data_IF_697398685850
#
_entry.id   IF_697398685850
#
_cell.length_a   1.000
_cell.length_b   1.000
_cell.length_c   1.000
_cell.angle_alpha   90.00
_cell.angle_beta   90.00
_cell.angle_gamma   90.00
#
_symmetry.space_group_name_H-M   'P 1'
#
loop_
_entity.id
_entity.type
_entity.pdbx_description
1 polymer ?
#
# COMPACT_ATOMS: atom_id res chain seq x y z
N UNK A 1 -19.72 11.96 19.46
CA UNK A 1 -20.52 11.53 18.77
C UNK A 1 -20.00 9.49 19.70
N UNK A 2 -21.38 8.92 19.71
CA UNK A 2 -21.37 7.81 20.20
C UNK A 2 -20.43 6.55 19.26
N UNK A 3 -20.05 5.89 20.16
CA UNK A 3 -19.43 4.75 19.63
C UNK A 3 -20.88 4.11 19.40
N UNK A 4 -20.78 3.60 18.16
CA UNK A 4 -21.83 2.41 17.96
C UNK A 4 -20.91 1.19 18.14
N UNK A 5 -21.24 0.13 18.81
CA UNK A 5 -20.75 -1.33 19.00
C UNK A 5 -21.90 -2.26 17.99
N UNK A 6 -21.26 -2.47 17.11
CA UNK A 6 -22.02 -3.40 16.22
C UNK A 6 -22.25 -4.72 16.64
N UNK A 7 -23.91 -4.77 16.81
CA UNK A 7 -23.45 -6.69 17.31
C UNK A 7 -24.18 -7.38 15.99
N UNK A 8 -23.61 -8.58 16.15
CA UNK A 8 -23.71 -9.18 15.48
C UNK A 8 -25.77 -9.61 14.55
N UNK A 9 -25.98 -8.85 13.87
CA UNK A 9 -27.15 -8.61 12.87
C UNK A 9 -26.80 -8.42 11.41
N UNK A 10 -27.10 -9.05 10.75
CA UNK A 10 -26.42 -9.01 9.02
C UNK A 10 -27.08 -7.65 8.80
N UNK A 11 -25.41 -6.88 8.42
CA UNK A 11 -25.40 -5.95 7.33
C UNK A 11 -23.96 -5.95 6.38
N UNK A 12 -24.52 -6.27 5.44
CA UNK A 12 -23.25 -6.84 4.05
C UNK A 12 -22.92 -4.98 4.11
N UNK A 13 -22.70 -4.52 5.07
CA UNK A 13 -21.94 -3.10 5.48
C UNK A 13 -20.60 -3.37 5.15
N UNK A 14 -20.24 -2.25 4.07
CA UNK A 14 -18.35 -1.98 4.02
C UNK A 14 -17.71 -0.52 4.80
N UNK A 15 -16.72 -0.92 5.70
CA UNK A 15 -16.13 -0.16 6.65
C UNK A 15 -14.98 0.52 6.27
N UNK A 16 -14.39 1.54 6.35
CA UNK A 16 -12.88 2.07 6.17
C UNK A 16 -12.41 1.30 6.73
N UNK A 17 -12.50 0.84 8.10
CA UNK A 17 -11.62 0.66 9.00
C UNK A 17 -12.39 0.35 10.13
N UNK A 18 -11.81 -0.98 10.10
CA UNK A 18 -12.33 -2.14 11.20
C UNK A 18 -11.22 -2.10 12.16
N UNK A 19 -11.22 -1.42 13.56
CA UNK A 19 -10.30 -1.94 14.73
C UNK A 19 -11.25 -3.31 15.36
N UNK A 20 -9.86 -3.93 15.73
CA UNK A 20 -11.25 -5.64 16.05
C UNK A 20 -10.24 -5.75 17.84
N UNK A 21 -10.69 -5.68 18.51
CA UNK A 21 -10.29 -6.04 19.89
C UNK A 21 -9.36 -5.32 20.65
N UNK A 22 -9.44 -3.69 19.76
CA UNK A 22 -8.53 -2.87 20.76
C UNK A 22 -8.96 -1.49 20.60
N UNK A 23 -9.54 -1.18 21.45
CA UNK A 23 -10.87 0.17 22.16
C UNK A 23 -9.94 1.24 22.01
N UNK A 24 -8.64 1.32 22.78
CA UNK A 24 -7.29 2.01 22.23
C UNK A 24 -7.45 3.03 20.86
N UNK A 25 -7.30 1.99 20.45
CA UNK A 25 -7.03 2.37 18.38
C UNK A 25 -8.45 2.89 18.17
N UNK A 26 -9.44 2.75 18.31
CA UNK A 26 -10.38 2.92 18.14
C UNK A 26 -10.53 4.85 18.56
N UNK A 27 -10.32 4.95 19.77
CA UNK A 27 -10.15 5.98 20.10
C UNK A 27 -9.44 7.07 19.74
N UNK A 28 -8.61 6.69 19.45
CA UNK A 28 -6.68 7.36 18.82
C UNK A 28 -7.00 7.82 17.86
N UNK A 29 -7.49 6.55 16.56
CA UNK A 29 -7.73 6.77 15.50
C UNK A 29 -9.23 7.78 14.91
N UNK A 30 -9.58 8.04 15.94
CA UNK A 30 -10.72 8.82 15.75
C UNK A 30 -10.64 10.34 16.34
N UNK A 31 -9.74 10.23 17.21
CA UNK A 31 -9.26 11.63 18.05
C UNK A 31 -8.38 12.23 16.72
N UNK A 32 -7.34 11.41 15.67
CA UNK A 32 -6.85 11.91 15.06
C UNK A 32 -7.11 11.87 13.65
N UNK A 33 -8.50 11.80 13.76
CA UNK A 33 -10.01 12.68 12.87
C UNK A 33 -9.68 11.68 11.89
N UNK A 34 -9.75 10.43 11.56
CA UNK A 34 -10.35 8.98 10.71
C UNK A 34 -11.57 8.94 10.49
N UNK A 35 -12.08 8.32 9.74
CA UNK A 35 -13.72 8.83 9.08
C UNK A 35 -13.88 7.11 9.07
N UNK A 36 -15.14 7.06 9.28
CA UNK A 36 -16.05 5.22 9.21
C UNK A 36 -15.14 4.48 9.64
N UNK A 37 -14.87 4.64 11.19
CA UNK A 37 -14.17 3.69 11.87
C UNK A 37 -14.72 2.89 12.92
N UNK A 38 -14.77 1.60 12.59
CA UNK A 38 -16.11 0.34 13.25
C UNK A 38 -15.29 -0.37 14.46
N UNK A 39 -15.41 -0.40 15.57
CA UNK A 39 -14.72 -1.07 16.70
C UNK A 39 -15.94 -2.35 16.61
N UNK A 40 -15.18 -3.22 16.39
CA UNK A 40 -15.77 -4.47 16.50
C UNK A 40 -14.78 -5.85 17.76
N UNK A 41 -16.02 -6.76 18.52
CA UNK A 41 -15.57 -7.27 19.50
C UNK A 41 -14.07 -8.48 18.83
N UNK A 42 -13.62 -8.92 19.76
CA UNK A 42 -12.55 -9.64 19.50
C UNK A 42 -12.60 -10.92 18.77
N UNK A 43 -12.31 -11.20 17.59
CA UNK A 43 -12.24 -12.58 16.47
C UNK A 43 -10.96 -12.95 16.13
N UNK A 44 -11.12 -14.14 15.75
CA UNK A 44 -10.05 -14.56 15.26
C UNK A 44 -9.89 -14.50 13.83
N UNK A 45 -8.80 -13.82 13.63
CA UNK A 45 -8.68 -13.11 12.19
C UNK A 45 -7.26 -13.57 11.50
N UNK A 46 -6.62 -14.57 11.91
CA UNK A 46 -5.38 -15.39 11.03
C UNK A 46 -5.81 -16.43 9.88
N UNK A 47 -7.57 -16.74 9.83
CA UNK A 47 -7.66 -17.35 8.27
C UNK A 47 -8.59 -16.56 7.36
N UNK A 48 -8.44 -15.56 7.94
CA UNK A 48 -9.51 -14.50 7.02
C UNK A 48 -8.33 -14.05 5.79
N UNK A 49 -9.35 -13.89 4.52
CA UNK A 49 -8.62 -13.18 3.01
C UNK A 49 -8.51 -12.10 2.65
N UNK A 50 -7.96 -11.36 2.43
CA UNK A 50 -7.95 -10.10 1.62
C UNK A 50 -8.30 -10.34 -0.18
N UNK A 51 -9.51 -9.80 -0.31
CA UNK A 51 -10.46 -9.76 -1.63
C UNK A 51 -9.46 -8.65 -2.07
N UNK A 52 -8.75 -9.27 -3.26
CA UNK A 52 -7.66 -8.21 -4.12
C UNK A 52 -8.75 -7.53 -5.44
N UNK A 53 -10.10 -7.98 -5.52
CA UNK A 53 -10.97 -7.77 -6.30
C UNK A 53 -11.35 -6.15 -5.89
N UNK A 54 -11.59 -5.75 -4.66
CA UNK A 54 -12.08 -5.12 -3.74
C UNK A 54 -11.33 -4.23 -2.16
N UNK A 55 -9.96 -4.39 -2.51
CA UNK A 55 -9.15 -4.47 -1.86
C UNK A 55 -9.62 -4.42 -0.41
N UNK A 56 -10.62 -5.00 -0.02
CA UNK A 56 -10.88 -5.45 1.69
C UNK A 56 -11.31 -6.58 2.12
N UNK A 57 -10.80 -7.12 3.55
CA UNK A 57 -10.90 -7.76 4.37
C UNK A 57 -12.40 -7.99 4.82
N UNK A 58 -13.11 -9.43 4.50
CA UNK A 58 -13.58 -10.38 4.86
C UNK A 58 -14.24 -10.42 6.42
N UNK A 59 -14.60 -9.77 7.09
CA UNK A 59 -14.93 -9.97 9.17
C UNK A 59 -15.81 -10.30 8.86
N UNK A 60 -16.61 -11.72 10.04
CA UNK A 60 -17.61 -12.22 10.43
C UNK A 60 -18.94 -10.99 10.28
N UNK A 61 -18.66 -9.94 10.29
CA UNK A 61 -20.18 -8.94 10.78
C UNK A 61 -20.21 -8.20 9.30
N UNK A 62 -18.61 -7.49 8.79
CA UNK A 62 -18.87 -6.30 7.91
C UNK A 62 -17.30 -6.49 6.90
N UNK A 63 -17.45 -5.81 5.91
CA UNK A 63 -16.33 -5.95 5.15
C UNK A 63 -15.73 -4.61 5.37
N UNK A 64 -14.51 -4.75 5.95
CA UNK A 64 -13.69 -3.85 5.82
C UNK A 64 -12.53 -3.32 4.76
N UNK A 65 -12.15 -1.66 4.23
CA UNK A 65 -10.88 -1.39 3.71
C UNK A 65 -9.81 -2.05 4.46
N UNK A 66 -9.77 -1.51 5.65
CA UNK A 66 -8.84 -1.49 6.16
C UNK A 66 -8.74 -2.60 7.99
N UNK A 67 -8.40 -3.42 8.14
CA UNK A 67 -8.23 -3.73 9.86
C UNK A 67 -6.82 -3.26 10.59
N UNK A 68 -6.93 -2.97 11.50
CA UNK A 68 -6.16 -2.44 12.74
C UNK A 68 -6.53 -3.26 14.14
N UNK A 69 -5.48 -3.93 14.34
CA UNK A 69 -5.57 -5.03 15.60
C UNK A 69 -3.89 -5.31 16.45
N UNK A 70 -4.26 -5.66 17.39
CA UNK A 70 -2.77 -6.18 18.16
C UNK A 70 -2.27 -7.72 17.66
N UNK A 71 -3.29 -8.46 16.78
CA UNK A 71 -3.24 -9.97 16.31
C UNK A 71 -2.11 -9.54 14.97
N UNK A 72 -1.19 -10.41 15.68
CA UNK A 72 0.12 -10.50 14.29
C UNK A 72 -0.12 -11.28 13.54
N UNK A 73 -0.11 -10.90 12.44
CA UNK A 73 0.31 -11.60 10.81
C UNK A 73 1.57 -11.51 10.61
N UNK A 74 1.92 -12.43 10.17
CA UNK A 74 2.93 -12.40 9.24
C UNK A 74 2.87 -13.15 7.87
N UNK A 75 3.76 -12.16 6.79
CA UNK A 75 3.65 -12.58 6.07
C UNK A 75 4.83 -13.77 5.38
N UNK A 76 5.92 -13.26 3.80
CA UNK A 76 7.03 -14.42 3.86
C UNK A 76 8.06 -13.84 4.51
N UNK A 77 8.83 -15.13 4.70
CA UNK A 77 9.58 -14.99 5.98
C UNK A 77 10.06 -14.46 7.30
N UNK A 78 8.57 -14.40 7.67
CA UNK A 78 7.77 -14.35 8.94
C UNK A 78 9.08 -13.21 9.69
N UNK A 79 9.43 -12.02 8.75
CA UNK A 79 9.89 -10.92 9.24
C UNK A 79 9.54 -10.00 10.41
N UNK A 80 10.03 -9.80 11.18
CA UNK A 80 9.87 -8.56 11.85
C UNK A 80 8.61 -7.44 11.47
N UNK A 81 7.22 -7.09 11.85
CA UNK A 81 6.36 -5.86 11.11
C UNK A 81 7.19 -4.88 10.74
N UNK A 82 7.06 -4.37 9.82
CA UNK A 82 7.93 -3.13 9.75
C UNK A 82 7.18 -1.74 10.31
N UNK A 83 8.15 -1.32 11.80
CA UNK A 83 7.92 -0.74 12.63
C UNK A 83 7.14 -0.66 13.71
N UNK A 84 6.78 -2.42 14.07
CA UNK A 84 5.28 -3.02 14.63
C UNK A 84 4.07 -2.85 13.71
N UNK A 85 3.88 -2.17 12.51
CA UNK A 85 2.35 -2.15 12.08
C UNK A 85 2.38 -2.93 10.96
N UNK A 86 3.28 -3.04 10.07
CA UNK A 86 2.46 -3.80 8.64
C UNK A 86 3.30 -4.63 8.45
N UNK A 87 2.76 -5.97 7.58
CA UNK A 87 3.76 -6.90 7.56
C UNK A 87 3.63 -6.82 5.28
N UNK A 88 4.52 -7.26 4.69
CA UNK A 88 4.64 -7.48 3.71
C UNK A 88 3.83 -8.72 2.84
N UNK A 89 2.66 -9.15 2.17
CA UNK A 89 2.18 -9.84 1.89
C UNK A 89 0.70 -10.27 2.83
N UNK A 90 0.70 -8.99 3.42
CA UNK A 90 -0.66 -8.52 4.35
C UNK A 90 -1.13 -7.08 3.94
N UNK A 91 -1.83 -6.87 2.78
CA UNK A 91 -2.38 -5.95 2.38
C UNK A 91 -3.49 -5.40 3.52
N UNK A 92 -3.12 -3.58 3.41
CA UNK A 92 -4.18 -3.29 4.54
C UNK A 92 -4.49 -3.57 5.75
N UNK A 93 -3.75 -4.49 6.61
CA UNK A 93 -3.81 -5.04 7.90
C UNK A 93 -2.45 -4.15 8.62
N UNK A 94 -3.30 -3.35 9.79
CA UNK A 94 -1.94 -2.72 10.25
C UNK A 94 -2.51 -3.91 11.83
N UNK A 95 -1.33 -3.94 12.58
CA UNK A 95 -0.79 -4.68 13.73
C UNK A 95 -0.42 -3.40 14.61
N UNK A 96 -0.63 -3.85 16.13
CA UNK A 96 -0.20 -2.51 17.02
C UNK A 96 0.50 -3.55 18.11
N UNK A 97 1.24 -3.58 17.76
CA UNK A 97 2.56 -4.37 18.71
C UNK A 97 3.09 -3.60 19.95
N UNK A 98 3.23 -4.14 21.12
CA UNK A 98 4.18 -3.15 21.77
C UNK A 98 2.73 -2.82 23.29
N UNK A 99 3.34 -1.98 24.02
CA UNK A 99 2.39 -1.00 25.39
C UNK A 99 2.87 0.26 25.01
N UNK A 100 1.96 0.75 26.16
CA UNK A 100 2.01 2.07 26.70
C UNK A 100 2.09 2.94 25.27
N UNK A 101 3.35 3.88 25.56
CA UNK A 101 3.46 4.87 24.61
C UNK A 101 3.89 4.63 23.42
N UNK A 102 4.77 3.82 23.02
CA UNK A 102 4.59 2.80 21.93
C UNK A 102 4.13 1.94 20.80
N UNK A 103 2.63 1.83 21.78
CA UNK A 103 1.71 1.84 20.94
C UNK A 103 1.14 2.72 20.77
N UNK A 104 0.82 3.85 21.17
CA UNK A 104 0.53 4.92 20.89
C UNK A 104 1.29 5.65 19.94
N UNK A 105 2.52 5.48 19.41
CA UNK A 105 3.33 6.15 18.64
C UNK A 105 2.81 5.87 17.28
N UNK A 106 2.85 3.66 17.77
CA UNK A 106 2.45 2.94 16.36
C UNK A 106 1.42 3.20 16.03
N UNK A 107 0.39 4.10 16.75
CA UNK A 107 -1.05 4.49 16.49
C UNK A 107 -1.42 5.56 15.04
N UNK A 108 -0.55 6.28 16.07
CA UNK A 108 -0.10 7.63 15.73
C UNK A 108 0.48 7.38 14.10
N UNK A 109 1.21 6.46 13.82
CA UNK A 109 2.03 6.19 12.58
C UNK A 109 0.87 5.58 11.53
N UNK A 110 -0.29 4.60 12.19
CA UNK A 110 -0.89 3.86 11.25
C UNK A 110 -2.15 5.50 10.75
N UNK A 111 -2.30 5.73 12.02
CA UNK A 111 -3.64 7.40 11.34
C UNK A 111 -2.75 7.87 10.13
N UNK A 112 -1.63 8.20 10.09
CA UNK A 112 -1.01 8.90 9.23
C UNK A 112 -0.65 7.82 7.87
N UNK A 113 -0.64 7.02 8.34
CA UNK A 113 -0.82 6.05 7.09
C UNK A 113 -2.22 6.05 6.23
N UNK A 114 -3.61 6.15 6.85
CA UNK A 114 -4.48 5.97 6.84
C UNK A 114 -5.08 7.35 6.29
N UNK A 115 -4.64 8.37 6.69
CA UNK A 115 -4.59 10.04 6.16
C UNK A 115 -3.83 10.29 4.68
N UNK A 116 -2.44 9.30 4.47
CA UNK A 116 -1.90 9.30 3.66
C UNK A 116 -2.84 8.32 2.16
N UNK A 117 -3.09 7.30 2.61
CA UNK A 117 -4.05 6.79 1.70
C UNK A 117 -5.64 7.42 1.43
N UNK A 118 -5.80 8.07 2.04
CA UNK A 118 -7.24 9.07 1.70
C UNK A 118 -6.88 9.94 0.88
N UNK A 119 -5.94 10.66 1.29
CA UNK A 119 -5.63 11.56 0.20
C UNK A 119 -4.86 11.56 -0.60
N UNK A 120 -4.64 10.10 -1.13
CA UNK A 120 -4.28 9.73 -2.73
C UNK A 120 -5.36 8.22 -3.43
N UNK A 121 -6.38 8.86 -2.67
CA UNK A 121 -7.75 7.92 -3.11
C UNK A 121 -7.29 6.20 -3.05
N UNK A 122 -6.09 6.27 -2.46
CA UNK A 122 -5.66 4.93 -2.07
C UNK A 122 -6.67 3.85 -1.22
N UNK A 123 -7.19 3.02 -1.64
CA UNK A 123 -7.96 1.44 -1.15
C UNK A 123 -6.89 0.51 -0.82
N UNK A 124 -6.01 0.28 -1.12
CA UNK A 124 -4.86 -0.49 -0.92
C UNK A 124 -3.59 -0.13 -0.59
N UNK A 125 -3.03 -0.89 0.64
CA UNK A 125 -1.66 -0.11 1.26
C UNK A 125 -1.22 -1.51 1.81
N UNK A 126 0.44 -1.56 1.39
CA UNK A 126 1.40 -3.27 1.35
C UNK A 126 2.57 -2.22 1.67
N UNK A 127 3.42 -2.75 3.00
CA UNK A 127 4.59 -2.33 3.14
C UNK A 127 5.91 -3.43 1.74
N UNK A 128 6.08 -2.44 1.32
CA UNK A 128 7.70 -3.03 0.17
C UNK A 128 8.68 -4.15 1.10
N UNK A 129 8.53 -5.31 0.46
CA UNK A 129 9.70 -6.45 1.29
C UNK A 129 10.75 -5.98 1.49
N UNK A 130 11.18 -5.49 0.59
CA UNK A 130 12.52 -4.46 1.06
C UNK A 130 12.87 -3.60 1.77
N UNK A 131 11.94 -2.66 1.90
CA UNK A 131 11.47 -2.18 2.90
C UNK A 131 11.35 -2.44 4.87
N UNK A 132 10.55 -3.84 4.52
CA UNK A 132 10.20 -4.49 6.07
C UNK A 132 11.43 -5.13 6.20
N UNK A 133 12.74 -6.19 4.66
CA UNK A 133 13.60 -6.75 5.46
C UNK A 133 14.67 -5.64 5.49
N UNK A 134 14.68 -4.72 5.31
CA UNK A 134 15.79 -3.83 6.20
C UNK A 134 15.28 -3.24 7.09
N UNK A 135 14.38 -3.17 7.56
CA UNK A 135 13.57 -2.68 8.82
C UNK A 135 13.95 -3.95 9.99
N UNK A 136 14.18 -4.99 9.52
CA UNK A 136 13.94 -6.33 10.30
C UNK A 136 15.81 -6.69 10.05
N UNK A 137 16.68 -6.08 9.43
CA UNK A 137 18.05 -6.24 9.72
C UNK A 137 18.85 -5.27 10.47
N UNK A 138 18.04 -4.58 10.58
CA UNK A 138 18.74 -2.98 10.92
C UNK A 138 17.72 -2.25 12.00
N UNK A 139 16.96 -2.15 12.18
CA UNK A 139 15.76 -0.99 12.65
C UNK A 139 15.04 -1.63 13.77
N UNK A 140 14.56 -2.55 14.19
CA UNK A 140 13.74 -3.33 14.71
C UNK A 140 13.82 -2.85 16.33
N UNK A 141 15.62 -3.02 16.55
CA UNK A 141 15.73 -2.81 17.93
C UNK A 141 15.48 -1.66 18.04
N UNK A 142 15.51 -0.27 17.28
CA UNK A 142 15.71 1.02 17.63
C UNK A 142 14.33 1.53 17.11
N UNK A 143 13.31 0.85 16.86
CA UNK A 143 12.02 1.23 16.85
C UNK A 143 11.14 1.25 17.72
N UNK A 144 11.52 0.07 18.90
CA UNK A 144 11.12 0.07 20.62
C UNK A 144 11.52 0.97 21.04
N UNK A 145 12.53 1.81 21.18
CA UNK A 145 13.16 2.83 22.25
C UNK A 145 13.26 4.13 21.42
N UNK A 146 12.43 4.09 20.01
CA UNK A 146 12.16 5.97 19.38
C UNK A 146 12.04 6.63 19.82
N UNK A 147 12.24 7.50 19.84
CA UNK A 147 11.17 9.00 20.06
C UNK A 147 10.10 9.80 19.21
N UNK A 148 9.91 10.73 19.59
CA UNK A 148 9.17 11.31 18.46
C UNK A 148 9.51 11.92 17.49
N UNK A 149 10.54 12.71 17.22
CA UNK A 149 11.67 12.83 15.87
C UNK A 149 11.46 11.52 15.21
N UNK A 150 11.68 10.35 15.60
CA UNK A 150 12.10 9.12 14.29
C UNK A 150 10.84 8.89 14.03
N UNK A 151 9.81 9.18 14.52
CA UNK A 151 8.68 8.69 14.21
C UNK A 151 7.95 9.28 13.03
N UNK A 152 8.39 11.10 13.58
CA UNK A 152 7.68 12.39 12.43
C UNK A 152 8.57 11.92 11.24
N UNK A 153 9.87 11.58 11.55
CA UNK A 153 10.74 11.08 9.94
C UNK A 153 10.03 10.32 9.80
N UNK A 154 9.93 8.89 10.13
CA UNK A 154 9.24 7.71 9.11
C UNK A 154 8.02 7.64 8.65
N UNK A 155 7.20 8.96 9.24
CA UNK A 155 5.49 9.33 9.02
C UNK A 155 6.04 9.72 7.26
N UNK A 156 6.79 10.63 7.29
CA UNK A 156 7.63 11.45 5.87
C UNK A 156 8.17 10.72 5.19
N UNK A 157 8.59 9.56 5.91
CA UNK A 157 9.04 8.44 4.66
C UNK A 157 8.19 7.21 4.28
N UNK A 158 6.91 7.17 4.81
CA UNK A 158 5.46 6.36 4.38
C UNK A 158 5.57 6.09 3.13
N UNK A 159 5.16 7.35 2.11
CA UNK A 159 4.89 6.83 0.58
C UNK A 159 5.93 6.42 -0.19
N UNK A 160 7.10 6.20 0.49
CA UNK A 160 8.22 5.37 -0.14
C UNK A 160 8.23 4.17 0.48
N UNK A 161 7.70 3.81 1.42
CA UNK A 161 7.84 2.21 2.24
C UNK A 161 7.01 1.73 2.11
N UNK A 162 5.46 1.94 1.31
CA UNK A 162 4.24 1.36 0.86
C UNK A 162 4.39 1.42 -0.82
N UNK A 163 3.49 0.62 -1.14
CA UNK A 163 2.67 -0.13 -2.41
C UNK A 163 0.99 0.61 -2.32
N UNK A 164 0.70 1.59 -2.68
CA UNK A 164 -0.52 2.14 -2.75
C UNK A 164 -1.24 2.15 -4.20
N UNK A 165 -1.94 1.80 -4.01
CA UNK A 165 -3.12 1.36 -4.93
C UNK A 165 -4.75 1.48 -4.94
N UNK A 166 -5.20 2.19 -5.74
CA UNK A 166 -7.10 2.44 -5.84
C UNK A 166 -7.68 1.09 -6.11
N UNK A 167 -8.79 1.09 -5.73
CA UNK A 167 -10.02 0.07 -6.61
C UNK A 167 -11.11 0.29 -7.79
N UNK A 168 -10.94 2.13 -7.61
CA UNK A 168 -11.47 2.77 -8.83
C UNK A 168 -10.58 3.11 -9.28
N UNK A 169 -11.25 2.46 -10.85
CA UNK A 169 -10.27 3.04 -12.05
C UNK A 169 -10.85 5.04 -12.39
N UNK A 170 -9.89 6.14 -11.18
CA UNK A 170 -9.89 7.12 -11.29
C UNK A 170 -9.04 7.67 -12.12
N UNK A 171 -8.92 8.07 -12.91
CA UNK A 171 -8.39 8.62 -14.20
C UNK A 171 -6.97 9.79 -13.57
N UNK A 172 -6.22 9.05 -13.15
CA UNK A 172 -5.36 10.09 -13.48
C UNK A 172 -3.75 9.25 -13.70
N UNK A 173 -3.82 8.81 -15.38
CA UNK A 173 -2.61 8.44 -16.38
C UNK A 173 -2.89 7.38 -15.82
N UNK A 174 -3.67 5.89 -15.56
CA UNK A 174 -3.57 4.91 -15.19
C UNK A 174 -3.44 3.85 -16.16
N UNK A 175 -2.73 3.28 -16.52
CA UNK A 175 -2.57 2.79 -17.90
C UNK A 175 -2.70 1.16 -17.88
N UNK A 176 -4.10 0.55 -17.66
CA UNK A 176 -4.41 -0.91 -17.97
C UNK A 176 -4.48 -1.59 -18.67
N UNK A 177 -3.38 -2.14 -19.14
CA UNK A 177 -3.56 -3.20 -20.62
C UNK A 177 -2.50 -3.88 -21.12
N UNK A 178 -2.52 -4.38 -22.47
CA UNK A 178 -1.63 -4.75 -23.02
C UNK A 178 -0.66 -4.52 -23.19
N UNK A 179 0.92 -5.11 -23.24
CA UNK A 179 1.94 -4.25 -23.23
C UNK A 179 2.85 -5.36 -24.09
N UNK A 180 3.60 -5.34 -24.90
CA UNK A 180 4.94 -5.79 -24.71
C UNK A 180 6.28 -5.84 -24.24
N UNK A 181 6.64 -6.69 -23.26
CA UNK A 181 7.84 -6.59 -22.45
C UNK A 181 9.13 -7.12 -22.75
N UNK A 182 10.50 -6.29 -23.05
CA UNK A 182 11.52 -6.66 -24.34
C UNK A 182 12.55 -6.73 -23.04
N UNK A 183 13.40 -8.03 -22.81
CA UNK A 183 14.24 -8.32 -21.52
C UNK A 183 15.49 -8.51 -21.92
N UNK A 184 16.47 -8.06 -22.38
CA UNK A 184 17.74 -8.38 -23.72
C UNK A 184 16.80 -8.52 -24.71
N UNK A 185 17.23 -9.68 -25.67
CA UNK A 185 16.34 -10.36 -26.66
C UNK A 185 14.94 -11.09 -26.51
N UNK A 186 14.82 -11.17 -25.23
CA UNK A 186 13.11 -11.56 -25.27
C UNK A 186 12.30 -10.82 -25.40
N UNK A 187 11.62 -10.70 -25.92
CA UNK A 187 9.97 -10.29 -25.83
C UNK A 187 8.65 -11.11 -25.40
N UNK A 188 8.23 -10.45 -24.77
CA UNK A 188 6.88 -11.29 -24.16
C UNK A 188 5.17 -10.33 -24.28
N UNK A 189 4.23 -10.56 -24.47
CA UNK A 189 3.21 -10.34 -24.36
C UNK A 189 2.70 -10.33 -23.19
N UNK A 190 2.09 -8.97 -22.14
CA UNK A 190 2.08 -8.98 -21.22
C UNK A 190 0.97 -7.92 -20.85
N UNK A 191 -0.31 -7.98 -20.04
CA UNK A 191 -0.55 -7.01 -19.29
C UNK A 191 -0.03 -6.58 -18.13
N UNK A 192 -0.23 -5.09 -17.98
CA UNK A 192 0.40 -3.93 -17.44
C UNK A 192 -0.49 -2.99 -16.78
N UNK A 193 -0.14 -2.83 -15.46
CA UNK A 193 -0.97 -1.82 -14.73
C UNK A 193 -0.13 -0.48 -14.42
N UNK A 194 0.08 -0.02 -15.22
CA UNK A 194 1.36 1.40 -14.95
C UNK A 194 0.63 3.01 -14.60
N UNK A 195 1.22 3.69 -13.87
CA UNK A 195 1.14 4.79 -13.30
C UNK A 195 2.36 5.66 -13.39
N UNK A 196 1.98 6.86 -12.99
CA UNK A 196 3.39 8.37 -12.93
C UNK A 196 2.89 9.66 -12.15
N UNK A 197 3.55 10.36 -11.72
CA UNK A 197 3.91 11.63 -11.63
C UNK A 197 5.15 12.44 -11.87
N UNK A 198 5.19 13.71 -11.65
CA UNK A 198 6.03 14.39 -11.58
C UNK A 198 6.75 14.56 -10.18
N UNK A 199 8.23 14.51 -10.49
CA UNK A 199 8.71 14.63 -9.00
C UNK A 199 9.25 15.74 -8.34
N UNK A 200 8.81 16.06 -7.87
CA UNK A 200 9.17 17.78 -7.50
C UNK A 200 10.50 17.86 -7.23
N UNK A 201 11.10 16.92 -7.02
CA UNK A 201 12.58 17.21 -6.33
C UNK A 201 13.64 17.62 -7.28
N UNK A 202 13.19 16.39 -8.71
CA UNK A 202 14.10 16.55 -10.26
C UNK A 202 13.67 16.77 -11.18
N UNK A 203 12.07 17.50 -11.00
CA UNK A 203 11.39 17.66 -12.14
C UNK A 203 11.23 16.65 -13.21
N UNK A 204 11.27 15.38 -12.70
CA UNK A 204 10.55 14.82 -14.12
C UNK A 204 9.61 13.78 -13.70
N UNK A 205 9.08 13.38 -14.53
CA UNK A 205 7.85 12.32 -14.56
C UNK A 205 8.81 11.05 -14.43
N UNK A 206 8.22 10.65 -13.18
CA UNK A 206 8.30 9.10 -12.55
C UNK A 206 7.30 8.24 -12.63
N UNK A 207 7.71 6.80 -13.23
CA UNK A 207 6.26 6.04 -13.53
C UNK A 207 6.68 4.58 -13.00
N UNK A 208 6.05 4.05 -12.65
CA UNK A 208 5.77 2.87 -12.42
C UNK A 208 4.44 2.06 -11.73
N UNK A 209 4.93 0.58 -11.87
CA UNK A 209 3.70 -0.36 -12.00
C UNK A 209 3.71 -1.83 -11.72
N UNK A 210 3.03 -2.88 -12.15
CA UNK A 210 2.84 -3.86 -12.39
C UNK A 210 3.21 -5.00 -13.53
N UNK A 211 3.77 -5.72 -14.02
CA UNK A 211 3.39 -6.83 -15.39
C UNK A 211 3.27 -8.07 -14.61
N UNK A 212 1.92 -8.29 -15.35
CA UNK A 212 1.12 -9.75 -14.60
C UNK A 212 1.65 -10.84 -14.95
N UNK A 213 2.62 -11.08 -16.32
CA UNK A 213 2.77 -12.16 -16.57
C UNK A 213 3.71 -12.54 -15.79
N UNK A 214 4.35 -14.20 -16.01
CA UNK A 214 5.27 -14.60 -15.80
C UNK A 214 6.61 -13.82 -16.61
N UNK A 215 7.84 -13.20 -16.07
CA UNK A 215 8.88 -13.24 -17.17
C UNK A 215 9.86 -14.06 -16.83
N UNK A 216 10.88 -14.17 -18.10
CA UNK A 216 12.49 -15.27 -17.87
C UNK A 216 13.02 -15.29 -16.36
N UNK A 217 13.60 -16.37 -15.70
CA UNK A 217 14.11 -15.94 -14.57
C UNK A 217 15.01 -14.87 -14.67
N UNK A 218 14.57 -13.93 -13.31
CA UNK A 218 15.24 -13.00 -13.67
C UNK A 218 16.27 -12.92 -12.11
N UNK A 219 17.88 -13.34 -12.44
CA UNK A 219 18.52 -13.25 -11.79
C UNK A 219 18.93 -11.92 -10.69
N UNK A 220 18.70 -10.85 -11.59
CA UNK A 220 18.89 -9.77 -10.66
C UNK A 220 18.37 -8.55 -11.63
N UNK A 221 17.72 -7.55 -10.98
CA UNK A 221 17.20 -6.16 -11.26
C UNK A 221 17.66 -5.74 -12.87
N UNK A 222 16.98 -6.10 -13.41
CA UNK A 222 17.51 -5.59 -15.36
C UNK A 222 17.10 -4.54 -15.81
N UNK A 223 17.17 -4.55 -16.33
CA UNK A 223 16.90 -2.82 -17.72
C UNK A 223 16.14 -3.64 -18.47
N UNK A 224 14.58 -3.10 -18.64
CA UNK A 224 13.55 -3.70 -19.65
C UNK A 224 13.34 -2.44 -20.49
N UNK A 225 12.50 -2.92 -21.56
CA UNK A 225 11.22 -1.71 -22.33
C UNK A 225 10.27 -2.13 -22.21
N UNK A 226 9.22 -1.59 -21.75
CA UNK A 226 7.77 -1.86 -21.69
C UNK A 226 7.29 -0.83 -23.49
N UNK A 227 6.65 -1.62 -23.95
CA UNK A 227 6.10 -0.74 -25.28
C UNK A 227 4.57 -1.35 -25.33
N UNK A 228 3.58 -0.13 -25.21
CA UNK A 228 2.52 -0.13 -25.49
C UNK A 228 1.73 0.50 -26.50
N UNK A 229 1.50 0.04 -27.66
CA UNK A 229 1.67 0.48 -29.63
C UNK A 229 1.89 0.64 -29.82
N UNK A 230 2.83 2.06 -30.16
CA UNK A 230 4.11 2.57 -31.03
C UNK A 230 4.87 3.39 -29.71
N UNK A 231 4.26 3.62 -28.56
CA UNK A 231 5.33 3.86 -27.11
C UNK A 231 6.27 3.61 -27.08
N UNK A 232 7.46 3.39 -26.37
CA UNK A 232 7.84 2.27 -25.69
C UNK A 232 9.15 3.41 -25.11
N UNK A 233 8.97 2.91 -23.78
CA UNK A 233 9.88 3.21 -22.60
C UNK A 233 10.97 2.39 -21.82
N UNK A 234 12.28 3.14 -21.60
CA UNK A 234 13.13 2.13 -20.64
C UNK A 234 12.89 2.25 -19.32
N UNK A 235 12.63 0.98 -18.80
CA UNK A 235 12.35 0.52 -17.19
C UNK A 235 13.66 0.29 -17.02
N UNK A 236 13.35 -0.07 -15.77
CA UNK A 236 14.01 -1.39 -14.28
C UNK A 236 12.67 -2.58 -13.94
N UNK A 237 13.14 -3.81 -14.06
CA UNK A 237 12.12 -4.67 -13.13
C UNK A 237 12.84 -4.86 -11.57
N UNK A 238 12.07 -3.94 -11.19
CA UNK A 238 12.50 -4.09 -9.28
C UNK A 238 12.71 -5.06 -8.73
N UNK A 239 11.35 -5.85 -8.52
CA UNK A 239 10.93 -6.83 -8.43
C UNK A 239 10.35 -7.74 -8.31
N UNK A 240 10.39 -9.28 -7.90
CA UNK A 240 8.92 -10.12 -8.62
C UNK A 240 8.11 -10.16 -7.27
N UNK A 241 6.69 -9.69 -7.25
CA UNK A 241 5.84 -9.68 -5.72
C UNK A 241 6.02 -11.42 -5.72
N UNK A 242 4.98 -11.68 -3.90
CA UNK A 242 4.82 -12.98 -3.74
C UNK A 242 3.81 -13.79 -4.49
N UNK A 243 2.90 -12.71 -5.13
CA UNK A 243 2.26 -13.17 -6.20
C UNK A 243 2.69 -13.82 -7.34
N UNK A 244 3.88 -13.55 -7.92
CA UNK A 244 4.36 -14.02 -9.18
C UNK A 244 4.38 -12.88 -10.09
N UNK A 245 3.59 -11.62 -9.70
CA UNK A 245 4.03 -10.71 -10.75
C UNK A 245 5.10 -9.73 -10.79
N UNK A 246 5.48 -8.87 -11.44
CA UNK A 246 6.68 -8.13 -11.55
C UNK A 246 6.60 -7.08 -11.15
N UNK A 247 7.17 -6.06 -10.27
CA UNK A 247 7.53 -4.55 -10.29
C UNK A 247 7.98 -4.06 -11.42
N UNK A 248 7.99 -3.05 -11.87
CA UNK A 248 8.64 -2.32 -13.12
C UNK A 248 8.65 -0.42 -12.56
N UNK A 249 9.85 -0.05 -12.59
CA UNK A 249 9.68 1.62 -12.70
C UNK A 249 10.80 2.14 -13.62
N UNK A 250 10.75 3.33 -14.10
CA UNK A 250 10.93 4.48 -15.35
C UNK A 250 11.24 5.45 -15.28
N UNK A 251 11.50 6.18 -15.73
CA UNK A 251 11.97 7.64 -15.00
C UNK A 251 11.56 8.45 -16.88
N UNK A 252 11.27 9.40 -17.30
CA UNK A 252 11.06 10.18 -18.52
C UNK A 252 9.09 10.00 -18.71
N UNK A 253 9.66 10.36 -20.34
CA UNK A 253 8.01 9.76 -20.91
C UNK A 253 7.88 8.60 -20.74
N UNK A 254 6.25 8.32 -20.33
CA UNK A 254 5.80 6.99 -20.17
C UNK A 254 5.57 6.09 -21.30
N UNK A 255 5.40 4.71 -21.24
CA UNK A 255 5.07 3.90 -22.98
C UNK A 255 3.62 4.04 -22.81
N UNK A 256 2.82 5.22 -21.99
CA UNK A 256 1.42 5.18 -22.44
C UNK A 256 0.62 6.62 -22.22
N UNK A 257 -0.28 7.09 -22.93
CA UNK A 257 -0.99 8.63 -23.32
C UNK A 257 -1.44 8.99 -21.84
N UNK A 258 -0.25 10.21 -21.87
CA UNK A 258 -0.70 11.30 -20.89
C UNK A 258 -2.30 11.83 -21.29
N UNK A 259 -3.03 11.82 -20.01
CA UNK A 259 -4.24 13.01 -20.90
C UNK A 259 -3.73 14.24 -20.89
N UNK A 260 -4.15 15.13 -21.49
CA UNK A 260 -3.43 16.64 -21.55
C UNK A 260 -4.41 16.71 -20.32
N UNK A 261 -3.46 17.68 -19.28
CA UNK A 261 -4.48 18.55 -18.79
C UNK A 261 -4.49 20.07 -18.88
N UNK A 262 -5.65 20.37 -19.39
CA UNK A 262 -6.48 21.29 -19.44
C UNK A 262 -5.74 22.58 -18.86
N UNK A 263 -4.80 22.90 -18.66
CA UNK A 263 -4.53 24.21 -17.52
C UNK A 263 -5.61 25.18 -17.55
N UNK A 264 -6.63 25.10 -16.90
CA UNK A 264 -7.39 26.20 -16.49
C UNK A 264 -6.69 27.10 -15.79
N UNK A 265 -5.99 27.88 -16.68
CA UNK A 265 -5.37 28.73 -15.76
C UNK A 265 -5.98 29.87 -15.17
N UNK A 266 -6.71 30.51 -14.03
CA UNK A 266 -7.37 31.13 -13.75
C UNK A 266 -7.10 32.66 -14.25
N UNK A 267 -7.87 33.74 -15.12
CA UNK A 267 -7.71 34.63 -15.56
C UNK A 267 -8.00 35.73 -14.44
N UNK A 268 -6.64 36.24 -14.15
CA UNK A 268 -6.53 37.80 -13.12
C UNK A 268 -7.36 38.08 -12.23
#
# INVERSE_FOLDING_TARGET
>A
MAAHRLSAAMTEGVVDVAVVGLDRAHRRLTEAGVTDVALLDSCELSELLFDESTHTWRLPAVRAGVVVTDQIRYGREQLEPYLGVAAHGVPNYFMVTGTGSVADARLDYIAECLKLMQRTGSSRIEVLFSTQRMFHLRGAAMADNADAVYWRRMAKSAPSAFDLSSHISVVDDIYDGGATIRIGDAELQARVRLSGHVDPIDGRYHWQGTVFEELPELTQSRSATVTIGERSAECRITERTAQGRYSVAGVGAPPYALDDVEVVVPRR
#
